data_IF_489735204207
#
_entry.id   IF_489735204207
#
_cell.length_a   1.000
_cell.length_b   1.000
_cell.length_c   1.000
_cell.angle_alpha   90.00
_cell.angle_beta   90.00
_cell.angle_gamma   90.00
#
_symmetry.space_group_name_H-M   'P 1'
#
loop_
_entity.id
_entity.type
_entity.pdbx_description
1 polymer ?
#
# COMPACT_ATOMS: atom_id res chain seq x y z
N UNK A 1 -14.47 56.81 -35.54
CA UNK A 1 -13.92 56.59 -34.26
C UNK A 1 -15.38 55.80 -33.73
N UNK A 2 -15.45 54.41 -33.63
CA UNK A 2 -14.27 53.29 -33.58
C UNK A 2 -15.75 52.03 -33.08
N UNK A 3 -16.00 51.26 -34.44
CA UNK A 3 -16.33 50.46 -33.98
C UNK A 3 -15.70 49.16 -33.02
N UNK A 4 -16.15 48.62 -32.07
CA UNK A 4 -15.78 47.37 -31.43
C UNK A 4 -16.69 46.22 -31.25
N UNK A 5 -16.41 44.97 -31.04
CA UNK A 5 -16.22 44.29 -31.79
C UNK A 5 -17.20 43.51 -31.12
N UNK A 6 -18.14 42.19 -31.70
CA UNK A 6 -19.11 41.31 -31.29
C UNK A 6 -17.82 39.86 -30.81
N UNK A 7 -17.80 39.45 -29.77
CA UNK A 7 -17.45 38.71 -29.07
C UNK A 7 -17.37 37.30 -29.66
N UNK A 8 -16.77 36.90 -30.12
CA UNK A 8 -17.15 35.34 -30.83
C UNK A 8 -17.17 34.11 -30.12
N UNK A 9 -18.37 33.24 -30.22
CA UNK A 9 -18.20 31.81 -30.02
C UNK A 9 -16.93 30.76 -30.30
N UNK A 10 -16.52 30.44 -28.85
CA UNK A 10 -15.33 29.53 -29.21
C UNK A 10 -15.73 28.29 -29.18
N UNK A 11 -15.49 27.33 -29.74
CA UNK A 11 -16.03 26.00 -29.03
C UNK A 11 -15.01 25.37 -28.48
N UNK A 12 -14.91 24.78 -27.27
CA UNK A 12 -14.05 24.14 -26.76
C UNK A 12 -14.05 22.47 -27.12
N UNK A 13 -13.59 22.00 -27.83
CA UNK A 13 -13.29 20.22 -27.74
C UNK A 13 -12.71 19.78 -26.68
N UNK A 14 -13.48 18.75 -26.51
CA UNK A 14 -12.67 17.21 -25.15
C UNK A 14 -11.50 17.15 -25.63
N UNK A 15 -10.84 17.29 -24.19
CA UNK A 15 -9.30 16.58 -23.94
C UNK A 15 -10.11 16.01 -22.75
N UNK A 16 -9.79 14.88 -21.96
CA UNK A 16 -9.07 13.56 -22.80
C UNK A 16 -8.26 13.44 -21.03
N UNK A 17 -8.50 12.90 -20.50
CA UNK A 17 -7.98 12.29 -19.00
C UNK A 17 -6.41 12.21 -19.59
N UNK A 18 -5.74 12.56 -19.13
CA UNK A 18 -3.99 12.67 -19.11
C UNK A 18 -3.77 11.88 -18.12
N UNK A 19 -3.57 10.62 -17.92
CA UNK A 19 -2.46 9.65 -16.88
C UNK A 19 -1.32 10.80 -16.44
N UNK A 20 -1.03 10.87 -15.38
CA UNK A 20 -0.40 11.13 -14.48
C UNK A 20 0.60 10.83 -14.99
N UNK A 21 2.48 11.41 -15.08
CA UNK A 21 2.95 11.23 -15.71
C UNK A 21 4.01 9.84 -14.59
N UNK A 22 4.59 9.08 -15.40
CA UNK A 22 5.67 8.36 -14.51
C UNK A 22 6.76 9.24 -13.59
N UNK A 23 6.34 8.78 -12.52
CA UNK A 23 7.17 9.05 -11.30
C UNK A 23 8.90 9.43 -11.99
N UNK A 24 9.82 10.08 -11.91
CA UNK A 24 10.74 9.72 -12.59
C UNK A 24 11.63 8.86 -11.35
N UNK A 25 12.86 8.11 -11.95
CA UNK A 25 13.56 7.17 -11.14
C UNK A 25 14.50 7.83 -10.67
N UNK A 26 14.63 7.79 -9.11
CA UNK A 26 15.32 8.62 -8.41
C UNK A 26 16.76 7.40 -8.38
N UNK A 27 17.72 8.71 -8.67
CA UNK A 27 19.16 7.36 -8.45
C UNK A 27 19.42 6.74 -7.20
N UNK A 28 19.68 5.57 -7.71
CA UNK A 28 19.70 4.31 -7.01
C UNK A 28 20.95 4.36 -5.72
N UNK A 29 20.23 5.05 -4.79
CA UNK A 29 20.98 5.11 -3.28
C UNK A 29 21.74 3.55 -3.08
N UNK A 30 22.84 3.40 -2.34
CA UNK A 30 23.21 2.02 -2.13
C UNK A 30 22.01 2.27 -0.75
N UNK A 31 21.05 0.86 -0.64
CA UNK A 31 20.54 0.47 0.71
C UNK A 31 21.55 -0.20 1.30
N UNK A 32 20.66 -0.28 2.58
CA UNK A 32 21.50 -0.70 3.93
C UNK A 32 21.02 -2.49 3.42
N UNK A 33 21.40 -3.22 4.06
CA UNK A 33 21.37 -4.98 3.66
C UNK A 33 20.21 -5.10 4.30
N UNK A 34 19.63 -4.70 5.18
CA UNK A 34 18.46 -4.58 5.74
C UNK A 34 17.12 -3.93 5.31
N UNK A 35 16.92 -3.37 4.45
CA UNK A 35 16.60 -2.28 3.56
C UNK A 35 16.39 -3.26 2.35
N UNK A 36 17.17 -3.63 1.53
CA UNK A 36 17.68 -4.02 0.08
C UNK A 36 16.50 -5.58 0.43
N UNK A 37 16.61 -5.98 1.81
CA UNK A 37 15.79 -7.63 2.10
C UNK A 37 14.42 -7.67 2.15
N UNK A 38 14.16 -6.34 2.98
CA UNK A 38 12.54 -6.12 3.27
C UNK A 38 12.00 -5.23 1.82
N UNK A 39 13.03 -4.80 1.07
CA UNK A 39 12.29 -4.20 -0.26
C UNK A 39 11.84 -5.49 -1.04
N UNK A 40 12.87 -6.40 -0.75
CA UNK A 40 13.03 -8.00 -1.95
C UNK A 40 11.50 -8.97 -1.56
N UNK A 41 10.92 -8.54 -0.37
CA UNK A 41 9.60 -9.25 0.77
C UNK A 41 8.48 -8.18 0.45
N UNK A 42 8.79 -7.09 0.17
CA UNK A 42 7.42 -5.94 -0.58
C UNK A 42 7.05 -6.51 -1.68
N UNK A 43 8.36 -6.45 -2.48
CA UNK A 43 8.61 -6.91 -4.00
C UNK A 43 7.94 -8.30 -4.12
N UNK A 44 7.91 -9.19 -4.34
CA UNK A 44 7.73 -10.63 -3.71
C UNK A 44 6.45 -10.80 -3.68
N UNK A 45 5.75 -9.80 -2.46
CA UNK A 45 4.30 -10.16 -1.80
C UNK A 45 3.75 -9.16 -3.31
N UNK A 46 4.07 -8.41 -3.95
CA UNK A 46 3.53 -8.03 -4.96
C UNK A 46 3.37 -8.59 -6.29
N UNK A 47 4.51 -9.30 -6.48
CA UNK A 47 5.01 -10.52 -7.41
C UNK A 47 3.45 -11.45 -7.42
N UNK A 48 3.74 -12.05 -5.87
CA UNK A 48 2.51 -12.98 -5.87
C UNK A 48 1.01 -12.50 -6.07
N UNK A 49 0.99 -11.41 -5.82
CA UNK A 49 -0.61 -11.09 -5.97
C UNK A 49 -0.67 -10.22 -7.35
N UNK A 50 0.11 -9.84 -8.07
CA UNK A 50 0.44 -9.82 -9.53
C UNK A 50 -0.25 -11.09 -10.28
N UNK A 51 0.56 -12.43 -10.29
CA UNK A 51 0.48 -13.60 -10.16
C UNK A 51 -0.94 -13.93 -10.13
N UNK A 52 -1.19 -13.79 -9.50
CA UNK A 52 -2.50 -14.28 -8.93
C UNK A 52 -3.92 -14.08 -9.63
N UNK A 53 -3.52 -12.64 -9.94
CA UNK A 53 -4.59 -11.67 -10.81
C UNK A 53 -4.49 -12.20 -12.50
N UNK A 54 -3.30 -12.44 -12.88
CA UNK A 54 -2.69 -12.96 -14.46
C UNK A 54 -3.45 -14.21 -14.48
N UNK A 55 -3.12 -15.05 -13.49
CA UNK A 55 -3.57 -16.38 -13.57
C UNK A 55 -4.99 -16.41 -13.36
N UNK A 56 -5.75 -15.47 -13.03
CA UNK A 56 -7.57 -15.64 -13.01
C UNK A 56 -7.56 -15.89 -11.74
N UNK A 57 -7.14 -16.05 -10.70
CA UNK A 57 -7.10 -16.81 -9.56
C UNK A 57 -7.55 -15.81 -8.24
N UNK A 58 -8.35 -15.78 -7.60
CA UNK A 58 -8.73 -14.57 -6.74
C UNK A 58 -7.49 -14.55 -5.82
N UNK A 59 -6.98 -13.08 -5.85
CA UNK A 59 -6.03 -12.59 -5.07
C UNK A 59 -5.95 -12.58 -3.57
N UNK A 60 -5.24 -13.25 -2.91
CA UNK A 60 -4.77 -13.59 -1.15
C UNK A 60 -3.80 -13.39 -0.71
N UNK A 61 -3.48 -12.50 0.36
CA UNK A 61 -2.50 -12.59 1.26
C UNK A 61 -2.88 -13.47 2.45
N UNK A 62 -1.32 -13.98 2.62
CA UNK A 62 -1.36 -14.84 3.94
C UNK A 62 -0.88 -14.00 4.55
N UNK A 63 -1.69 -13.56 6.24
CA UNK A 63 -0.97 -12.97 7.11
C UNK A 63 -0.75 -13.88 8.79
N UNK A 64 0.37 -14.13 9.07
CA UNK A 64 0.77 -15.04 10.36
C UNK A 64 -0.62 -14.76 11.26
N UNK A 65 -0.92 -15.67 11.68
CA UNK A 65 -2.15 -15.79 12.70
C UNK A 65 -1.36 -15.04 14.27
N UNK A 66 -1.79 -13.91 14.84
CA UNK A 66 -1.24 -13.35 15.98
C UNK A 66 -1.91 -13.88 17.35
N UNK A 67 -2.08 -15.38 17.11
CA UNK A 67 -2.88 -15.89 18.39
C UNK A 67 -2.13 -16.53 19.37
N UNK A 68 -2.57 -16.84 20.42
CA UNK A 68 -1.59 -17.34 21.88
C UNK A 68 -1.31 -18.72 21.20
N UNK A 69 -2.25 -19.51 20.60
CA UNK A 69 -2.12 -20.87 20.11
C UNK A 69 -0.71 -21.11 19.12
N UNK A 70 -0.47 -20.19 18.38
CA UNK A 70 0.22 -19.81 17.31
C UNK A 70 1.70 -18.98 17.87
N UNK A 71 1.93 -19.18 19.07
CA UNK A 71 3.69 -18.23 19.60
C UNK A 71 3.97 -20.04 20.03
N UNK A 72 5.40 -19.83 19.78
CA UNK A 72 6.22 -20.71 20.78
C UNK A 72 7.54 -19.70 20.86
N UNK A 73 7.95 -20.01 22.11
CA UNK A 73 8.93 -19.59 22.95
C UNK A 73 10.42 -20.08 22.47
N UNK A 74 10.93 -19.85 21.51
CA UNK A 74 12.27 -20.35 21.26
C UNK A 74 13.50 -20.39 22.31
N UNK A 75 13.82 -21.06 23.22
CA UNK A 75 14.83 -21.51 24.70
C UNK A 75 16.21 -21.01 23.73
N UNK A 76 16.36 -20.98 22.81
CA UNK A 76 17.99 -21.06 22.15
C UNK A 76 18.37 -19.49 22.33
N UNK A 77 17.45 -18.80 21.32
CA UNK A 77 17.35 -16.99 20.79
C UNK A 77 16.45 -16.39 22.09
N UNK A 78 15.92 -16.73 23.12
CA UNK A 78 15.23 -16.37 24.20
C UNK A 78 14.33 -15.56 23.87
N UNK A 79 13.75 -15.72 22.52
CA UNK A 79 12.91 -14.77 21.83
C UNK A 79 11.41 -15.28 21.68
N UNK A 80 9.98 -14.95 21.49
CA UNK A 80 9.12 -15.58 21.47
C UNK A 80 8.99 -15.34 19.76
N UNK A 81 9.04 -16.45 18.94
CA UNK A 81 8.78 -16.49 17.55
C UNK A 81 7.26 -16.62 17.16
N UNK A 82 6.85 -16.35 16.36
CA UNK A 82 5.34 -17.01 15.12
C UNK A 82 5.41 -17.86 15.01
N UNK A 83 4.50 -18.81 15.03
CA UNK A 83 4.31 -20.07 14.48
C UNK A 83 3.91 -20.52 12.70
N UNK A 84 3.55 -21.46 12.42
CA UNK A 84 3.54 -21.59 10.96
C UNK A 84 1.69 -21.18 10.63
N UNK A 85 1.08 -21.22 11.43
CA UNK A 85 -0.68 -20.79 10.78
C UNK A 85 -0.40 -19.38 10.84
N UNK A 86 -1.33 -19.68 9.38
CA UNK A 86 -1.62 -18.30 8.63
C UNK A 86 -3.06 -18.38 8.32
N UNK A 87 -3.82 -16.69 8.40
CA UNK A 87 -4.91 -16.30 7.90
C UNK A 87 -4.99 -15.64 6.44
N UNK A 88 -6.16 -16.59 5.45
CA UNK A 88 -5.89 -15.91 4.50
C UNK A 88 -6.91 -15.15 4.30
N UNK A 89 -6.44 -13.74 4.30
CA UNK A 89 -7.27 -12.45 3.19
C UNK A 89 -7.78 -12.18 2.00
N UNK A 90 -9.06 -12.78 2.05
CA UNK A 90 -9.27 -12.54 -0.03
C UNK A 90 -9.96 -11.24 -0.05
N UNK A 91 -9.53 -10.67 -1.07
CA UNK A 91 -10.07 -9.48 -2.07
C UNK A 91 -11.33 -9.42 -2.10
N UNK A 92 -12.20 -10.40 -2.23
CA UNK A 92 -13.60 -10.98 -2.93
C UNK A 92 -14.34 -11.06 -1.99
N UNK A 93 -14.14 -10.81 -0.71
CA UNK A 93 -14.67 -10.99 0.47
C UNK A 93 -15.22 -9.70 1.07
N UNK A 94 -15.95 -9.49 1.62
CA UNK A 94 -16.91 -8.05 1.64
C UNK A 94 -15.90 -7.50 3.00
N UNK A 95 -16.38 -8.45 4.18
CA UNK A 95 -15.58 -8.24 5.58
C UNK A 95 -13.97 -7.81 5.22
N UNK A 96 -13.09 -8.61 4.46
CA UNK A 96 -11.90 -8.83 4.53
C UNK A 96 -11.14 -7.34 3.74
N UNK A 97 -11.85 -6.85 2.27
CA UNK A 97 -11.73 -6.46 0.86
C UNK A 97 -11.09 -4.96 1.79
N UNK A 98 -11.89 -4.27 2.08
CA UNK A 98 -10.86 -3.09 3.10
C UNK A 98 -9.63 -3.47 3.88
N UNK A 99 -9.49 -4.51 4.78
CA UNK A 99 -8.22 -4.77 4.96
C UNK A 99 -7.31 -5.27 4.10
N UNK A 100 -7.66 -6.06 2.78
CA UNK A 100 -6.50 -5.96 1.92
C UNK A 100 -6.11 -4.78 1.24
N UNK A 101 -6.45 -4.20 0.88
CA UNK A 101 -6.40 -3.08 0.19
C UNK A 101 -5.80 -2.25 1.09
N UNK A 102 -6.16 -1.97 2.67
CA UNK A 102 -4.97 -1.01 3.48
C UNK A 102 -3.44 -1.71 3.39
N UNK A 103 -3.81 -3.44 3.39
CA UNK A 103 -2.06 -3.79 3.24
C UNK A 103 -1.22 -3.55 2.25
N UNK A 104 -1.91 -3.35 1.13
CA UNK A 104 -1.30 -3.49 -0.14
C UNK A 104 -0.81 -1.69 -0.12
N UNK A 105 -1.51 -0.66 0.62
CA UNK A 105 -1.28 0.59 1.08
C UNK A 105 -0.19 0.73 1.87
N UNK A 106 -0.52 0.26 2.60
CA UNK A 106 0.99 0.14 3.71
C UNK A 106 2.39 -0.36 2.85
N UNK A 107 1.91 -1.47 2.20
CA UNK A 107 2.92 -2.20 1.60
C UNK A 107 3.94 -1.13 0.26
N UNK A 108 2.95 -0.25 -0.19
CA UNK A 108 3.34 0.95 -0.79
C UNK A 108 4.23 2.13 -0.32
N UNK A 109 3.71 2.59 0.69
CA UNK A 109 3.68 3.34 2.07
C UNK A 109 5.60 2.47 2.20
N UNK A 110 5.41 1.65 2.80
CA UNK A 110 6.65 0.76 2.89
C UNK A 110 8.27 1.29 1.96
N UNK A 111 7.88 1.09 0.93
CA UNK A 111 8.63 0.88 -0.49
C UNK A 111 8.74 2.23 -0.62
N UNK A 112 7.85 3.37 -0.61
CA UNK A 112 8.56 4.59 -0.98
C UNK A 112 8.90 5.33 0.43
N UNK A 113 8.98 4.82 1.49
CA UNK A 113 10.11 5.09 2.25
C UNK A 113 11.51 4.93 2.65
N UNK A 114 11.57 3.01 2.05
CA UNK A 114 12.66 2.65 1.54
C UNK A 114 13.41 3.39 0.28
N UNK A 115 12.95 3.56 -0.82
CA UNK A 115 13.17 4.26 -2.09
C UNK A 115 13.57 5.82 -1.58
N UNK A 116 13.35 6.64 -0.28
CA UNK A 116 13.65 7.65 0.01
C UNK A 116 14.97 7.83 1.27
N UNK A 117 15.06 6.47 1.61
CA UNK A 117 16.20 6.34 2.92
C UNK A 117 15.48 7.31 3.79
N UNK A 118 14.18 7.27 4.25
CA UNK A 118 13.51 7.66 5.43
C UNK A 118 12.67 6.86 5.69
N UNK A 119 12.88 7.13 7.26
CA UNK A 119 12.06 6.19 8.20
C UNK A 119 11.04 7.03 8.76
N UNK A 120 9.94 6.66 9.14
CA UNK A 120 8.88 7.52 9.76
C UNK A 120 8.13 6.98 10.83
N UNK A 121 7.57 7.52 11.64
CA UNK A 121 6.72 6.79 12.79
C UNK A 121 5.51 6.13 12.33
N UNK A 122 4.85 5.03 13.19
CA UNK A 122 4.06 4.45 12.67
C UNK A 122 2.40 5.58 12.87
N UNK A 123 1.98 6.61 13.29
CA UNK A 123 1.37 7.81 13.01
C UNK A 123 2.16 8.61 11.77
N UNK A 124 2.57 8.85 11.64
CA UNK A 124 3.47 9.60 10.60
C UNK A 124 3.20 8.52 9.01
N UNK A 125 3.35 7.33 8.84
CA UNK A 125 2.52 6.58 8.22
C UNK A 125 0.91 6.44 8.10
N UNK A 126 0.70 6.61 9.57
CA UNK A 126 -0.79 6.86 9.44
C UNK A 126 -1.26 7.94 8.87
N UNK A 127 -0.47 9.32 8.68
CA UNK A 127 -1.15 10.84 7.87
C UNK A 127 -0.45 10.75 7.17
N UNK A 128 0.47 9.78 6.21
CA UNK A 128 0.89 9.61 4.86
C UNK A 128 -0.26 9.02 3.95
N UNK A 129 -0.30 8.14 4.52
CA UNK A 129 -1.74 6.68 4.08
C UNK A 129 -2.62 7.62 4.00
N UNK A 130 -3.48 8.28 4.78
CA UNK A 130 -4.89 9.30 4.94
C UNK A 130 -4.96 9.69 4.29
N UNK A 131 -5.75 9.26 2.86
CA UNK A 131 -5.90 9.88 1.82
C UNK A 131 -7.40 9.73 1.47
N UNK A 132 -8.07 11.00 1.10
CA UNK A 132 -9.62 10.69 0.84
C UNK A 132 -9.55 9.90 -1.14
N UNK A 133 -10.03 8.79 -0.95
CA UNK A 133 -9.88 8.01 -2.13
C UNK A 133 -10.85 9.11 -3.65
N UNK A 134 -10.03 8.82 -4.51
CA UNK A 134 -10.48 9.71 -5.48
C UNK A 134 -12.31 9.48 -6.26
N UNK A 135 -13.04 10.50 -6.40
CA UNK A 135 -14.29 10.32 -6.87
C UNK A 135 -15.25 10.05 -5.71
N UNK A 136 -14.56 9.71 -4.28
CA UNK A 136 -14.96 8.95 -2.81
C UNK A 136 -15.35 9.95 -1.82
N UNK A 137 -16.00 9.78 -0.86
CA UNK A 137 -16.10 11.15 0.36
C UNK A 137 -15.04 10.07 1.62
N UNK A 138 -14.89 8.55 0.56
CA UNK A 138 -14.05 7.69 2.31
C UNK A 138 -12.66 8.01 1.91
N UNK A 139 -12.42 7.60 3.32
CA UNK A 139 -10.74 7.89 3.66
C UNK A 139 -9.98 6.28 3.75
N UNK A 140 -8.80 6.36 3.23
CA UNK A 140 -8.33 5.20 3.56
C UNK A 140 -7.99 4.57 4.56
N UNK A 141 -8.17 5.64 5.68
CA UNK A 141 -8.15 5.15 6.82
C UNK A 141 -8.58 6.17 7.86
N UNK A 142 -9.77 5.53 8.18
CA UNK A 142 -10.71 6.50 9.68
C UNK A 142 -9.92 6.61 10.52
N UNK A 143 -9.55 5.49 11.18
CA UNK A 143 -8.59 6.07 12.68
C UNK A 143 -7.44 5.20 12.48
N UNK A 144 -6.86 5.67 13.59
CA UNK A 144 -5.39 5.21 14.10
C UNK A 144 -5.24 2.98 14.36
N UNK A 145 -6.27 3.22 15.05
CA UNK A 145 -6.66 1.78 15.34
C UNK A 145 -6.92 0.66 14.38
N UNK A 146 -7.45 1.31 13.21
CA UNK A 146 -7.80 0.38 12.13
C UNK A 146 -5.99 0.02 11.29
N UNK A 147 -5.02 1.59 11.62
CA UNK A 147 -3.96 1.28 10.92
C UNK A 147 -2.79 -0.09 11.88
N UNK A 148 -2.74 0.41 12.85
CA UNK A 148 -1.80 -0.08 13.50
C UNK A 148 -1.77 -1.98 13.52
N UNK A 149 -3.16 -2.08 13.65
CA UNK A 149 -2.95 -4.12 13.15
C UNK A 149 -2.51 -4.37 11.57
N UNK A 150 -2.88 -3.53 10.71
CA UNK A 150 -2.53 -3.43 9.29
C UNK A 150 -1.12 -3.22 9.13
N UNK A 151 0.18 -2.58 9.97
CA UNK A 151 1.33 -2.33 9.87
C UNK A 151 2.05 -3.69 10.52
N UNK A 152 1.31 -3.92 11.56
CA UNK A 152 1.53 -5.22 11.81
C UNK A 152 1.55 -6.51 11.16
N UNK A 153 0.67 -6.77 10.44
CA UNK A 153 0.39 -7.68 10.06
C UNK A 153 1.21 -7.78 8.44
N UNK A 154 1.80 -7.07 7.92
CA UNK A 154 2.64 -6.61 7.21
C UNK A 154 4.39 -6.98 7.63
N UNK A 155 4.53 -7.05 8.68
CA UNK A 155 5.85 -7.09 9.44
C UNK A 155 6.30 -8.49 9.27
#
# INVERSE_FOLDING_TARGET
>A
MAAKPKRSASAKTSAGSALAPPAAKKPAVKLPPVDAKTLGQIVDLANRVADSAVKRRDPQLEIPARTLSNVRFNKARKIIEMGGQTNSRQLFNLSQAKSYMQTLLVATGCKALIDQQKSTSIRGLYYLLKHTIEGTREETFATQEECDPIIEDLE
#
